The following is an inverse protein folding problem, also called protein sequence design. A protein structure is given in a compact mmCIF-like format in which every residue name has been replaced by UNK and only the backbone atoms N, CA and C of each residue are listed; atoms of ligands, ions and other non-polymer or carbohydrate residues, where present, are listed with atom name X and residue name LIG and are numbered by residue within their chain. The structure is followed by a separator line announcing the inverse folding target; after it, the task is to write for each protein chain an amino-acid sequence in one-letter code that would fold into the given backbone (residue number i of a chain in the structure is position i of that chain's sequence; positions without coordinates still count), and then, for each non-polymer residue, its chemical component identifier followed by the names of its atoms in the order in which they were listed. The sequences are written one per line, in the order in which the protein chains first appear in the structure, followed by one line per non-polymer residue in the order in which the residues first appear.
data_IF_216795776408
#
_entry.id   IF_216795776408
#
_cell.length_a   1.000
_cell.length_b   1.000
_cell.length_c   1.000
_cell.angle_alpha   90.00
_cell.angle_beta   90.00
_cell.angle_gamma   90.00
#
_symmetry.space_group_name_H-M   'P 1'
#
loop_
_entity.id
_entity.type
_entity.pdbx_description
1 polymer ?
#
# COMPACT_ATOMS: atom_id res chain seq x y z
N UNK A 1 -12.54 -4.56 -11.28
CA UNK A 1 -12.62 -3.70 -10.35
C UNK A 1 -12.49 -2.25 -10.72
N UNK A 2 -12.78 -1.41 -9.77
CA UNK A 2 -12.75 -0.12 -10.61
C UNK A 2 -13.66 0.33 -12.06
N UNK A 3 -14.26 -0.08 -12.35
CA UNK A 3 -14.73 -0.19 -13.61
C UNK A 3 -14.05 -1.10 -14.98
N UNK A 4 -12.43 -1.83 -14.45
CA UNK A 4 -12.09 -2.58 -15.45
C UNK A 4 -12.48 -4.00 -15.37
N UNK A 5 -12.22 -4.89 -16.46
CA UNK A 5 -12.26 -6.66 -16.51
C UNK A 5 -10.62 -6.84 -15.54
N UNK A 6 -10.66 -7.64 -14.80
CA UNK A 6 -9.09 -8.44 -14.50
C UNK A 6 -9.90 -9.97 -14.05
N UNK A 7 -8.32 -10.48 -13.83
CA UNK A 7 -8.63 -11.71 -13.05
C UNK A 7 -8.25 -11.29 -11.63
N UNK A 8 -9.66 -12.16 -10.58
CA UNK A 8 -9.76 -11.54 -9.23
C UNK A 8 -9.00 -12.84 -8.96
N UNK A 9 -7.97 -13.40 -7.79
CA UNK A 9 -7.02 -13.50 -7.51
C UNK A 9 -7.43 -13.80 -6.03
N UNK A 10 -7.74 -14.80 -5.12
CA UNK A 10 -7.50 -15.02 -3.71
C UNK A 10 -6.56 -15.42 -3.11
N UNK A 11 -5.84 -14.83 -2.40
CA UNK A 11 -4.98 -15.11 -1.88
C UNK A 11 -4.62 -15.06 -0.26
N UNK A 12 -4.34 -15.98 0.45
CA UNK A 12 -4.26 -16.31 1.73
C UNK A 12 -2.58 -15.91 1.93
N UNK A 13 -2.36 -15.08 2.68
CA UNK A 13 -1.08 -14.66 3.38
C UNK A 13 -0.69 -15.99 4.18
N UNK A 14 0.43 -15.89 4.57
CA UNK A 14 1.14 -16.60 5.48
C UNK A 14 0.75 -16.56 7.11
N UNK A 15 -0.20 -15.23 7.19
CA UNK A 15 -0.34 -14.73 8.07
C UNK A 15 -1.70 -14.78 8.66
N UNK A 16 -2.28 -15.60 7.64
CA UNK A 16 -3.94 -16.32 7.54
C UNK A 16 -4.53 -14.90 6.86
N UNK A 17 -4.38 -13.77 6.58
CA UNK A 17 -5.21 -12.70 6.39
C UNK A 17 -5.77 -13.51 4.88
N UNK A 18 -6.99 -13.02 4.55
CA UNK A 18 -6.80 -13.19 2.76
C UNK A 18 -7.33 -11.62 2.24
N UNK A 19 -6.57 -11.63 1.07
CA UNK A 19 -7.14 -10.68 -0.02
C UNK A 19 -7.13 -11.33 -1.23
N UNK A 20 -8.15 -9.85 -1.96
CA UNK A 20 -9.00 -10.56 -3.41
C UNK A 20 -8.25 -9.35 -4.26
N UNK A 21 -7.40 -9.71 -5.03
CA UNK A 21 -6.38 -8.89 -5.51
C UNK A 21 -6.32 -9.05 -7.09
N UNK A 22 -6.65 -8.11 -8.19
CA UNK A 22 -7.35 -7.92 -9.34
C UNK A 22 -6.40 -7.34 -9.95
N UNK A 23 -5.91 -8.25 -10.64
CA UNK A 23 -4.96 -8.49 -12.05
C UNK A 23 -5.29 -8.41 -13.37
N UNK A 24 -5.15 -7.13 -14.37
CA UNK A 24 -5.07 -6.45 -15.23
C UNK A 24 -5.08 -7.79 -16.56
N UNK A 25 -5.81 -7.55 -16.89
CA UNK A 25 -5.69 -9.21 -18.43
C UNK A 25 -4.81 -9.03 -19.28
N UNK A 26 -4.23 -7.29 -19.78
CA UNK A 26 -3.64 -7.09 -20.71
C UNK A 26 -2.17 -6.43 -20.08
N UNK A 27 -1.99 -6.56 -18.92
CA UNK A 27 -0.49 -6.28 -18.69
C UNK A 27 0.21 -7.24 -17.35
N UNK A 28 -0.86 -7.65 -16.86
CA UNK A 28 -0.28 -8.24 -15.73
C UNK A 28 -0.58 -8.07 -14.13
N UNK A 29 -0.76 -6.93 -14.52
CA UNK A 29 -0.50 -5.68 -13.44
C UNK A 29 -1.59 -5.88 -12.26
N UNK A 30 -1.24 -5.44 -11.12
CA UNK A 30 -2.46 -5.02 -10.43
C UNK A 30 -3.33 -3.96 -10.09
N UNK A 31 -4.63 -4.17 -10.62
CA UNK A 31 -5.03 -2.74 -10.69
C UNK A 31 -6.19 -2.35 -9.25
N UNK A 32 -6.70 -3.75 -8.51
CA UNK A 32 -6.25 -3.40 -6.88
C UNK A 32 -6.31 -4.54 -6.33
N UNK A 33 -6.85 -4.30 -4.82
CA UNK A 33 -7.11 -5.08 -3.85
C UNK A 33 -8.03 -4.89 -3.20
N UNK A 34 -9.09 -6.20 -2.54
CA UNK A 34 -9.90 -5.86 -1.66
C UNK A 34 -9.57 -6.49 -0.30
N UNK A 35 -9.12 -6.14 0.78
CA UNK A 35 -9.06 -7.05 2.55
C UNK A 35 -9.80 -6.19 3.36
N UNK A 36 -9.47 -6.93 4.40
CA UNK A 36 -10.36 -6.00 5.76
C UNK A 36 -8.42 -5.97 6.09
N UNK A 37 -8.69 -5.01 6.91
CA UNK A 37 -7.61 -4.33 7.51
C UNK A 37 -8.08 -4.36 9.61
N UNK A 38 -7.37 -4.47 10.05
CA UNK A 38 -6.95 -4.07 11.31
C UNK A 38 -6.72 -3.30 11.52
N UNK A 39 -7.42 -2.32 12.52
CA UNK A 39 -7.16 -0.71 13.63
C UNK A 39 -7.66 -0.48 14.29
N UNK A 40 -7.32 0.52 14.88
CA UNK A 40 -7.78 0.47 16.54
C UNK A 40 -9.31 0.98 16.63
N UNK A 41 -10.08 1.36 15.45
CA UNK A 41 -11.35 1.38 15.22
C UNK A 41 -11.99 -0.05 15.01
N UNK A 42 -11.17 -1.00 15.23
CA UNK A 42 -11.65 -2.75 14.72
C UNK A 42 -11.21 -2.89 13.05
N UNK A 43 -12.15 -4.27 12.74
CA UNK A 43 -12.01 -4.82 11.71
C UNK A 43 -12.49 -4.08 10.53
N UNK A 44 -12.00 -3.10 9.60
CA UNK A 44 -12.62 -2.59 8.15
C UNK A 44 -12.28 -2.92 7.06
N UNK A 45 -13.37 -2.73 6.14
CA UNK A 45 -13.03 -3.72 4.75
C UNK A 45 -12.80 -2.22 3.62
N UNK A 46 -11.60 -2.93 3.46
CA UNK A 46 -10.67 -1.55 2.74
C UNK A 46 -10.75 -1.74 1.22
N UNK A 47 -10.93 -1.00 -0.06
CA UNK A 47 -11.02 -1.04 -0.99
C UNK A 47 -9.78 -0.34 -1.68
N UNK A 48 -8.88 -1.17 -2.66
CA UNK A 48 -7.44 -0.15 -2.69
C UNK A 48 -7.31 -0.09 -4.64
N UNK A 49 -7.55 0.83 -5.14
CA UNK A 49 -7.50 0.74 -6.64
C UNK A 49 -6.28 1.34 -6.90
N UNK A 50 -5.43 0.80 -8.09
CA UNK A 50 -4.18 1.38 -8.00
C UNK A 50 -3.96 1.28 -9.47
N UNK A 51 -3.53 2.76 -10.26
CA UNK A 51 -3.51 3.56 -11.53
C UNK A 51 -2.71 3.90 -11.91
N UNK A 52 -2.34 4.64 -13.44
CA UNK A 52 -1.25 5.67 -13.71
C UNK A 52 0.01 4.93 -13.44
N UNK A 53 0.38 3.36 -13.79
CA UNK A 53 1.37 3.13 -13.66
C UNK A 53 2.81 3.68 -14.95
N UNK A 54 3.68 4.05 -13.53
CA UNK A 54 5.05 4.41 -14.84
C UNK A 54 6.10 3.94 -14.49
N UNK A 55 7.05 3.64 -15.46
CA UNK A 55 8.43 2.71 -15.47
C UNK A 55 9.35 4.39 -14.52
N UNK A 56 10.08 3.93 -13.71
CA UNK A 56 11.26 4.66 -13.13
C UNK A 56 12.64 3.34 -12.70
N UNK A 57 13.47 3.74 -13.74
CA UNK A 57 14.39 2.90 -13.82
C UNK A 57 14.17 1.83 -14.35
N UNK A 58 14.06 0.77 -14.03
CA UNK A 58 14.02 -0.91 -13.81
C UNK A 58 12.77 -1.15 -13.53
N UNK A 59 12.10 -0.48 -12.63
CA UNK A 59 10.96 -0.43 -11.89
C UNK A 59 9.33 -0.21 -12.54
N UNK A 60 8.44 -0.76 -12.39
CA UNK A 60 7.03 -0.21 -12.87
C UNK A 60 6.16 -0.29 -11.41
N UNK A 61 5.98 1.20 -11.21
CA UNK A 61 5.06 1.52 -9.98
C UNK A 61 3.91 2.11 -10.36
N UNK A 62 2.67 1.83 -9.72
CA UNK A 62 1.22 2.84 -9.63
C UNK A 62 1.57 4.52 -8.91
N UNK A 63 1.29 5.24 -9.99
CA UNK A 63 1.75 6.91 -9.43
C UNK A 63 0.86 7.23 -8.95
N UNK A 64 -0.77 6.76 -8.54
CA UNK A 64 -1.84 7.08 -8.32
C UNK A 64 -2.41 5.51 -7.61
N UNK A 65 -3.08 5.85 -6.20
CA UNK A 65 -3.85 5.03 -5.42
C UNK A 65 -4.74 5.71 -4.86
N UNK A 66 -6.06 4.85 -4.91
CA UNK A 66 -7.37 4.97 -4.02
C UNK A 66 -7.29 4.31 -3.12
N UNK A 67 -7.65 4.13 -2.17
CA UNK A 67 -7.70 3.74 -1.09
C UNK A 67 -9.44 4.15 -0.75
N UNK A 68 -10.26 3.34 -0.62
CA UNK A 68 -12.24 3.38 -0.29
C UNK A 68 -12.51 2.39 0.91
N UNK A 69 -12.86 3.26 2.46
CA UNK A 69 -12.58 2.64 3.33
C UNK A 69 -13.91 3.45 4.09
N UNK A 70 -15.09 2.89 4.42
CA UNK A 70 -15.98 3.64 5.49
C UNK A 70 -17.14 5.14 4.94
N UNK A 71 -16.75 4.59 3.38
CA UNK A 71 -17.74 5.91 2.58
C UNK A 71 -16.34 6.96 2.16
N UNK A 72 -15.60 6.55 2.39
CA UNK A 72 -14.09 8.16 2.05
C UNK A 72 -13.52 7.50 1.17
N UNK A 73 -13.11 8.63 0.58
CA UNK A 73 -11.43 7.82 -0.56
C UNK A 73 -10.13 9.15 0.02
N UNK A 74 -9.53 7.97 0.23
CA UNK A 74 -8.03 8.37 0.09
C UNK A 74 -7.01 8.63 -0.90
N UNK A 75 -7.30 9.54 -1.62
CA UNK A 75 -6.30 9.60 -3.05
C UNK A 75 -4.53 10.09 -2.27
N UNK A 76 -3.47 8.89 -2.76
CA UNK A 76 -1.93 9.09 -2.65
C UNK A 76 -1.98 9.09 -4.11
N UNK A 77 -1.06 10.66 -4.42
CA UNK A 77 -0.16 10.76 -5.85
C UNK A 77 1.00 10.76 -5.58
N UNK A 78 2.14 9.89 -6.42
CA UNK A 78 3.28 9.98 -6.62
C UNK A 78 3.95 11.07 -7.71
N UNK A 79 4.59 11.77 -6.82
CA UNK A 79 5.02 12.73 -7.95
C UNK A 79 6.39 12.87 -8.19
N UNK A 80 7.18 12.77 -7.77
CA UNK A 80 8.58 11.20 -8.01
C UNK A 80 8.85 10.67 -7.23
N UNK A 81 9.88 9.41 -8.11
CA UNK A 81 10.49 8.22 -7.29
C UNK A 81 12.30 8.26 -7.84
N UNK A 82 13.42 8.46 -6.81
CA UNK A 82 14.38 8.35 -7.12
C UNK A 82 14.74 7.11 -6.48
N UNK A 83 15.87 6.06 -7.22
CA UNK A 83 16.94 5.47 -6.64
C UNK A 83 17.68 5.46 -6.41
N UNK A 84 19.06 4.95 -4.95
CA UNK A 84 19.98 5.20 -4.59
C UNK A 84 20.64 6.54 -4.92
N UNK A 85 20.42 7.60 -4.68
CA UNK A 85 21.16 9.04 -5.32
C UNK A 85 22.34 8.99 -4.24
N UNK A 86 23.25 7.48 -4.06
CA UNK A 86 24.56 7.59 -3.48
C UNK A 86 25.42 7.87 -2.10
N UNK A 87 24.14 8.72 -1.45
CA UNK A 87 24.63 8.12 0.13
C UNK A 87 23.34 8.00 0.91
N UNK A 88 24.48 6.36 1.27
CA UNK A 88 23.77 5.91 2.74
C UNK A 88 22.19 6.66 3.21
N UNK A 89 21.11 6.44 3.14
CA UNK A 89 20.05 7.15 4.21
C UNK A 89 20.29 6.88 5.73
N UNK A 90 20.91 8.14 6.24
CA UNK A 90 20.85 8.05 7.78
C UNK A 90 19.63 8.32 8.05
N UNK A 91 18.36 6.99 8.81
CA UNK A 91 17.30 7.54 9.40
C UNK A 91 17.84 8.16 10.66
N UNK A 92 17.45 9.61 10.85
CA UNK A 92 17.71 10.02 11.67
C UNK A 92 16.26 10.41 12.55
N UNK A 93 15.50 9.72 13.66
CA UNK A 93 14.40 10.43 14.22
C UNK A 93 14.53 11.22 15.04
N UNK A 94 13.35 12.05 14.62
CA UNK A 94 13.37 13.66 15.18
C UNK A 94 13.41 13.37 16.64
N UNK A 95 14.07 14.41 17.41
CA UNK A 95 14.40 14.60 18.83
C UNK A 95 12.71 13.91 19.78
N UNK A 96 11.82 14.39 19.46
CA UNK A 96 10.56 13.99 19.63
C UNK A 96 9.90 12.40 19.36
N UNK A 97 10.10 11.75 18.49
CA UNK A 97 10.11 10.40 18.16
C UNK A 97 10.78 9.22 19.33
N UNK A 98 12.65 9.97 19.50
CA UNK A 98 13.23 9.62 20.35
C UNK A 98 12.99 9.54 21.34
N UNK A 99 12.40 10.77 22.53
CA UNK A 99 11.52 10.90 23.19
C UNK A 99 10.92 9.30 23.67
N UNK A 100 10.30 9.16 22.62
CA UNK A 100 8.54 8.54 22.87
C UNK A 100 9.14 7.27 22.95
N UNK A 101 10.57 6.43 22.75
CA UNK A 101 10.91 5.03 23.05
C UNK A 101 10.29 4.74 24.69
N UNK A 102 9.32 4.47 24.99
CA UNK A 102 9.62 3.78 26.60
C UNK A 102 10.31 2.64 26.21
N UNK A 103 10.64 2.12 27.74
CA UNK A 103 11.89 1.43 28.00
C UNK A 103 10.66 0.05 27.50
N UNK A 104 11.08 -1.00 26.52
CA UNK A 104 10.98 -2.27 26.53
C UNK A 104 10.81 -2.76 27.95
N UNK A 105 9.50 -2.68 28.60
CA UNK A 105 9.70 -3.61 29.84
C UNK A 105 9.09 -2.39 31.23
N UNK A 106 7.66 -2.73 31.34
CA UNK A 106 6.73 -2.53 32.29
C UNK A 106 5.38 -3.40 32.36
N UNK A 107 5.62 -4.25 32.87
CA UNK A 107 4.58 -4.98 32.97
C UNK A 107 3.48 -5.84 32.02
#
# INVERSE_FOLDING_TARGET
MGGQRCYLVKLTWKSGRETFDCFSASSGLIVGSRNVQQTAMGAIPVVTLLSEYKKFGDVMLPTRTVQQLMGQEQVMTISAVEFNSGAGLTIVAPPEVMALKKPTGAK
#
